data_IF_827360892478
#
_entry.id   IF_827360892478
#
_cell.length_a   1.000
_cell.length_b   1.000
_cell.length_c   1.000
_cell.angle_alpha   90.00
_cell.angle_beta   90.00
_cell.angle_gamma   90.00
#
_symmetry.space_group_name_H-M   'P 1'
#
loop_
_entity.id
_entity.type
_entity.pdbx_description
1 polymer ?
#
# COMPACT_ATOMS: atom_id res chain seq x y z
N UNK A 1 23.03 4.24 -5.10
CA UNK A 1 22.72 4.62 -3.53
C UNK A 1 21.31 4.19 -3.49
N UNK A 2 20.53 4.32 -4.48
CA UNK A 2 18.89 4.26 -4.19
C UNK A 2 18.48 3.09 -4.26
N UNK A 3 19.03 2.21 -4.99
CA UNK A 3 19.18 0.86 -4.91
C UNK A 3 19.10 -0.09 -3.13
N UNK A 4 20.62 0.56 -2.77
CA UNK A 4 20.97 -0.03 -1.56
C UNK A 4 19.66 0.35 -0.07
N UNK A 5 19.32 1.96 -0.29
CA UNK A 5 18.25 2.41 0.49
C UNK A 5 17.26 2.01 0.24
N UNK A 6 16.20 1.51 -1.00
CA UNK A 6 15.23 0.27 -1.41
C UNK A 6 15.38 -0.91 -0.49
N UNK A 7 16.33 -1.16 -0.88
CA UNK A 7 16.81 -2.73 -0.03
C UNK A 7 16.19 -2.48 1.33
N UNK A 8 16.82 -1.82 1.98
CA UNK A 8 17.27 -1.28 3.48
C UNK A 8 16.17 -1.52 3.93
N UNK A 9 15.35 -0.05 3.54
CA UNK A 9 13.91 0.23 4.09
C UNK A 9 12.59 -1.06 3.54
N UNK A 10 13.06 -1.45 1.85
CA UNK A 10 11.24 -2.54 2.21
C UNK A 10 11.75 -3.78 2.85
N UNK A 11 12.91 -4.10 3.14
CA UNK A 11 13.33 -5.08 4.23
C UNK A 11 12.99 -4.76 5.41
N UNK A 12 12.69 -3.39 6.09
CA UNK A 12 12.77 -3.43 7.60
C UNK A 12 11.72 -3.37 7.40
N UNK A 13 10.62 -2.81 6.38
CA UNK A 13 8.88 -3.01 6.34
C UNK A 13 8.34 -4.46 6.44
N UNK A 14 9.24 -5.35 5.83
CA UNK A 14 9.02 -6.90 5.70
C UNK A 14 9.39 -7.59 7.26
N UNK A 15 10.48 -6.98 8.00
CA UNK A 15 11.08 -7.79 9.29
C UNK A 15 9.93 -7.04 10.42
N UNK A 16 9.24 -6.17 10.11
CA UNK A 16 8.33 -5.60 11.11
C UNK A 16 6.76 -5.97 10.93
N UNK A 17 6.94 -6.95 9.41
CA UNK A 17 5.74 -7.53 9.28
C UNK A 17 6.04 -9.14 9.64
N UNK A 18 7.40 -9.78 9.70
CA UNK A 18 7.38 -10.61 10.15
C UNK A 18 7.19 -10.63 11.46
N UNK A 19 7.88 -10.16 12.35
CA UNK A 19 7.59 -9.88 13.79
C UNK A 19 6.28 -9.66 13.98
N UNK A 20 5.47 -9.23 13.51
CA UNK A 20 3.70 -9.07 13.78
C UNK A 20 3.02 -10.64 13.63
N UNK A 21 3.85 -11.06 12.98
CA UNK A 21 2.98 -12.62 12.39
C UNK A 21 4.34 -13.87 14.05
N UNK A 22 5.24 -13.42 13.96
CA UNK A 22 6.30 -14.34 14.80
C UNK A 22 6.00 -14.32 16.61
N UNK A 23 5.92 -12.51 16.53
CA UNK A 23 6.24 -12.58 18.32
C UNK A 23 4.34 -11.91 18.18
N UNK A 24 3.30 -10.99 17.65
CA UNK A 24 2.28 -10.56 17.89
C UNK A 24 1.22 -11.85 17.53
N UNK A 25 1.90 -12.91 16.81
CA UNK A 25 1.18 -13.74 16.79
C UNK A 25 -0.38 -13.39 15.58
N UNK A 26 0.04 -11.97 14.72
CA UNK A 26 -1.61 -11.80 14.38
C UNK A 26 -1.46 -12.42 13.05
N UNK A 27 -2.86 -12.40 12.44
CA UNK A 27 -3.37 -13.02 11.35
C UNK A 27 -2.95 -12.14 10.11
N UNK A 28 -2.58 -12.97 8.70
CA UNK A 28 -2.35 -12.19 8.26
C UNK A 28 -3.56 -10.49 7.68
N UNK A 29 -4.46 -11.03 7.87
CA UNK A 29 -5.83 -9.99 7.40
C UNK A 29 -5.12 -8.66 8.91
N UNK A 30 -4.71 -8.75 10.13
CA UNK A 30 -4.48 -7.98 10.97
C UNK A 30 -3.46 -7.40 10.56
N UNK A 31 -1.88 -7.58 10.14
CA UNK A 31 -0.99 -7.28 9.69
C UNK A 31 -0.86 -6.41 8.45
N UNK A 32 -2.05 -6.88 7.64
CA UNK A 32 -2.14 -6.09 6.23
C UNK A 32 -2.80 -4.79 6.64
N UNK A 33 -3.91 -4.76 7.52
CA UNK A 33 -4.64 -3.91 7.94
C UNK A 33 -3.39 -2.47 8.62
N UNK A 34 -2.37 -3.16 9.66
CA UNK A 34 -2.33 -2.33 10.24
C UNK A 34 -1.04 -1.44 9.67
N UNK A 35 -0.50 -2.36 8.23
CA UNK A 35 0.60 -1.80 7.99
C UNK A 35 -0.15 -0.76 6.67
N UNK A 36 -1.30 -0.73 6.20
CA UNK A 36 -2.02 0.12 5.37
C UNK A 36 -2.25 1.58 6.40
N UNK A 37 -2.98 0.78 7.27
CA UNK A 37 -3.27 2.05 8.75
C UNK A 37 -2.04 3.53 8.61
N UNK A 38 -0.89 2.27 9.02
CA UNK A 38 0.60 3.25 9.05
C UNK A 38 0.91 4.27 7.78
N UNK A 39 0.73 3.51 6.58
CA UNK A 39 1.05 4.36 5.77
C UNK A 39 0.06 5.39 5.42
N UNK A 40 -1.23 5.19 5.89
CA UNK A 40 -2.20 6.35 5.95
C UNK A 40 -2.08 7.16 6.71
N UNK A 41 -1.70 7.14 7.76
CA UNK A 41 -1.34 8.02 8.73
C UNK A 41 -0.04 8.78 8.69
N UNK A 42 1.09 8.13 7.90
CA UNK A 42 2.37 8.77 7.54
C UNK A 42 1.65 9.70 6.57
N UNK A 43 1.12 9.33 5.31
CA UNK A 43 0.70 10.25 4.44
C UNK A 43 0.14 11.56 4.99
N UNK A 44 -0.75 10.76 5.56
CA UNK A 44 -1.67 12.31 6.34
C UNK A 44 -0.96 13.27 7.07
N UNK A 45 0.21 12.88 7.93
CA UNK A 45 1.41 13.80 8.49
C UNK A 45 2.39 14.31 6.85
N UNK A 46 2.18 14.17 5.55
CA UNK A 46 3.19 14.84 4.50
C UNK A 46 4.14 13.68 5.06
N UNK A 47 4.81 12.94 5.65
CA UNK A 47 6.04 12.27 5.79
C UNK A 47 5.90 10.78 4.69
N UNK A 48 5.37 10.47 4.39
CA UNK A 48 5.53 9.21 3.17
C UNK A 48 5.91 9.68 1.50
N UNK A 49 5.57 10.61 1.71
CA UNK A 49 6.23 11.58 0.45
C UNK A 49 8.08 11.72 0.61
N UNK A 50 8.65 12.07 1.14
CA UNK A 50 9.69 12.25 1.76
C UNK A 50 10.65 10.77 1.92
N UNK A 51 10.05 10.04 2.37
CA UNK A 51 9.95 8.69 2.16
C UNK A 51 10.39 8.04 1.27
N UNK A 52 9.45 8.10 0.47
CA UNK A 52 9.48 7.71 -1.15
C UNK A 52 10.81 8.36 -1.83
N UNK A 53 11.27 9.39 -1.51
CA UNK A 53 12.19 10.64 -2.17
C UNK A 53 13.66 9.41 -1.86
N UNK A 54 13.45 9.23 -0.12
CA UNK A 54 14.92 8.62 0.06
C UNK A 54 14.57 7.04 -0.29
N UNK A 55 13.62 6.16 -0.25
CA UNK A 55 13.75 5.00 -0.53
C UNK A 55 13.16 4.18 -2.17
N UNK A 56 12.45 5.17 -2.69
CA UNK A 56 12.33 4.43 -3.91
C UNK A 56 11.06 3.49 -3.77
N UNK A 57 11.34 2.49 -4.31
CA UNK A 57 11.01 1.43 -4.67
C UNK A 57 10.92 0.30 -3.11
N UNK A 58 11.79 0.85 -2.07
CA UNK A 58 11.69 0.35 -1.07
C UNK A 58 10.52 0.98 -0.22
N UNK A 59 9.91 1.84 -0.59
CA UNK A 59 8.70 2.05 0.11
C UNK A 59 7.62 2.11 -0.70
N UNK A 60 7.63 2.09 -1.69
CA UNK A 60 6.55 2.08 -2.93
C UNK A 60 5.79 0.74 -3.53
N UNK A 61 6.53 -0.20 -2.86
CA UNK A 61 6.62 -1.68 -3.53
C UNK A 61 5.60 -2.29 -1.69
N UNK A 62 6.25 -2.35 -0.52
CA UNK A 62 5.71 -2.75 0.42
C UNK A 62 3.69 -2.13 0.64
N UNK A 63 2.99 -3.06 1.14
CA UNK A 63 1.57 -2.77 1.08
C UNK A 63 1.26 -1.38 1.75
N UNK A 64 2.31 -0.93 3.24
CA UNK A 64 2.26 0.61 3.36
C UNK A 64 2.10 1.59 2.61
N UNK A 65 2.26 1.78 1.22
CA UNK A 65 2.01 2.25 -0.16
C UNK A 65 0.48 2.59 -0.71
N UNK A 66 -0.09 1.42 -0.49
CA UNK A 66 -1.40 1.26 -0.54
C UNK A 66 -2.20 2.39 0.26
N UNK A 67 -1.73 2.65 1.56
CA UNK A 67 -2.12 3.35 2.48
C UNK A 67 -2.50 4.85 2.13
N UNK A 68 -1.11 5.15 1.99
CA UNK A 68 -0.56 6.69 1.49
C UNK A 68 -1.46 6.91 0.07
N UNK A 69 -1.48 6.21 -1.01
CA UNK A 69 -2.35 6.15 -1.85
C UNK A 69 -4.37 6.26 -1.77
N UNK A 70 -4.43 5.94 -0.50
CA UNK A 70 -5.46 6.34 -0.65
C UNK A 70 -6.13 7.60 0.25
N UNK A 71 -4.97 8.08 1.10
CA UNK A 71 -5.21 9.28 1.55
C UNK A 71 -4.79 10.10 0.44
N UNK A 72 -3.74 10.03 -0.17
CA UNK A 72 -2.97 10.78 -0.84
C UNK A 72 -4.07 11.14 -2.09
N UNK A 73 -4.96 10.57 -2.88
CA UNK A 73 -6.10 10.04 -3.62
C UNK A 73 -6.94 11.10 -3.50
N UNK A 74 -7.42 10.60 -1.78
CA UNK A 74 -8.92 10.94 -1.13
C UNK A 74 -8.94 12.79 -0.98
N UNK A 75 -7.32 12.95 -0.55
CA UNK A 75 -7.33 15.00 -0.15
C UNK A 75 -6.68 15.29 -1.82
N UNK A 76 -6.12 14.64 -2.53
CA UNK A 76 -6.28 15.34 -3.89
C UNK A 76 -7.62 15.79 -4.64
N UNK A 77 -8.89 14.90 -4.01
CA UNK A 77 -10.05 14.77 -4.83
C UNK A 77 -10.81 15.93 -3.88
N UNK A 78 -10.56 16.13 -2.53
CA UNK A 78 -11.40 16.57 -1.85
C UNK A 78 -10.61 17.79 -2.20
N UNK A 79 -10.10 18.64 -2.59
CA UNK A 79 -9.53 19.81 -3.18
C UNK A 79 -10.35 20.53 -4.06
N UNK A 80 -10.35 19.39 -4.94
CA UNK A 80 -11.15 19.52 -6.15
C UNK A 80 -13.01 19.50 -6.03
N UNK A 81 -13.29 18.51 -5.49
CA UNK A 81 -14.86 18.49 -5.06
C UNK A 81 -15.54 18.72 -3.55
N UNK A 82 -14.39 19.11 -3.28
CA UNK A 82 -14.97 18.83 -1.42
C UNK A 82 -14.94 17.42 -0.46
N UNK A 83 -16.06 17.94 0.43
CA UNK A 83 -16.12 16.46 1.28
C UNK A 83 -16.73 15.71 0.12
N UNK A 84 -17.00 15.34 -0.83
CA UNK A 84 -17.55 14.64 -1.55
C UNK A 84 -16.67 13.96 -2.46
N UNK A 85 -15.49 15.11 -2.82
CA UNK A 85 -14.27 14.10 -3.28
C UNK A 85 -13.64 13.11 -2.65
N UNK A 86 -13.57 13.09 -0.91
CA UNK A 86 -12.90 12.12 -0.39
C UNK A 86 -13.03 11.01 -0.51
N UNK A 87 -14.48 10.53 -0.96
CA UNK A 87 -15.34 9.12 -1.08
C UNK A 87 -15.08 8.66 -2.55
N UNK A 88 -14.83 9.72 -3.33
CA UNK A 88 -14.77 9.58 -4.84
C UNK A 88 -13.08 9.57 -5.33
N UNK A 89 -12.31 9.87 -4.20
CA UNK A 89 -11.07 10.09 -4.40
C UNK A 89 -10.32 8.57 -3.78
N UNK A 90 -10.75 8.74 -2.81
CA UNK A 90 -10.02 7.40 -2.28
C UNK A 90 -9.75 5.77 -2.88
N UNK A 91 -10.64 5.79 -4.03
CA UNK A 91 -10.51 4.62 -4.74
C UNK A 91 -10.27 4.85 -6.37
N UNK A 92 -9.67 6.38 -6.52
CA UNK A 92 -9.59 6.43 -7.84
C UNK A 92 -8.37 6.29 -8.34
N UNK A 93 -7.31 6.47 -7.19
CA UNK A 93 -5.42 5.79 -7.70
C UNK A 93 -5.57 4.68 -7.69
N UNK A 94 -6.16 3.68 -6.36
CA UNK A 94 -5.77 2.49 -5.87
C UNK A 94 -6.81 1.61 -7.11
N UNK A 95 -7.77 2.09 -7.39
CA UNK A 95 -8.71 0.92 -8.33
C UNK A 95 -8.08 0.40 -9.72
N UNK A 96 -6.93 1.00 -10.16
CA UNK A 96 -6.44 0.70 -11.49
C UNK A 96 -5.65 -0.90 -10.96
N UNK A 97 -4.82 -0.86 -9.89
CA UNK A 97 -3.73 -1.43 -9.37
C UNK A 97 -5.37 -2.89 -8.88
N UNK A 98 -6.05 -2.43 -8.24
CA UNK A 98 -6.97 -3.86 -7.90
C UNK A 98 -7.46 -4.32 -8.87
N UNK A 99 -8.31 -3.86 -10.03
CA UNK A 99 -8.68 -4.23 -11.24
C UNK A 99 -7.61 -5.13 -11.57
N UNK A 100 -6.37 -4.80 -11.96
CA UNK A 100 -5.28 -5.16 -12.81
C UNK A 100 -5.31 -6.59 -11.88
N UNK A 101 -5.12 -6.70 -10.58
CA UNK A 101 -5.06 -7.70 -9.62
C UNK A 101 -5.82 -9.04 -9.85
N UNK A 102 -7.52 -7.79 -10.04
CA UNK A 102 -8.53 -9.36 -10.18
C UNK A 102 -8.26 -9.67 -11.58
N UNK A 103 -8.57 -8.84 -12.64
CA UNK A 103 -8.28 -9.49 -13.84
C UNK A 103 -7.18 -10.62 -14.65
N UNK A 104 -6.22 -10.02 -13.93
CA UNK A 104 -4.96 -11.14 -14.42
C UNK A 104 -5.02 -12.47 -13.37
N UNK A 105 -5.45 -11.91 -12.53
CA UNK A 105 -5.96 -13.06 -11.29
C UNK A 105 -6.92 -14.16 -12.08
N UNK A 106 -8.02 -13.65 -12.53
CA UNK A 106 -8.76 -14.34 -13.45
C UNK A 106 -8.76 -14.95 -14.93
N UNK A 107 -7.77 -14.37 -15.41
CA UNK A 107 -6.87 -14.89 -16.61
C UNK A 107 -6.18 -16.02 -16.27
N UNK A 108 -5.66 -15.59 -15.36
CA UNK A 108 -4.49 -16.90 -14.94
C UNK A 108 -5.58 -18.28 -14.28
N UNK A 109 -6.60 -17.90 -13.65
CA UNK A 109 -7.31 -19.07 -13.47
C UNK A 109 -7.73 -20.09 -14.35
N UNK A 110 -8.62 -19.07 -15.82
CA UNK A 110 -8.87 -19.77 -16.97
C UNK A 110 -8.03 -20.61 -17.37
N UNK A 111 -6.43 -20.24 -17.99
CA UNK A 111 -5.54 -20.60 -18.01
C UNK A 111 -4.82 -21.79 -17.51
N UNK A 112 -4.67 -21.83 -16.20
CA UNK A 112 -4.42 -22.71 -15.17
C UNK A 112 -5.11 -23.08 -14.23
N UNK A 113 -4.81 -24.52 -13.94
CA UNK A 113 -6.11 -24.97 -12.60
C UNK A 113 -5.31 -24.41 -11.57
N UNK A 114 -5.78 -23.18 -10.64
CA UNK A 114 -5.74 -23.13 -9.17
C UNK A 114 -5.96 -24.06 -8.12
N UNK A 115 -4.66 -24.70 -7.56
CA UNK A 115 -5.12 -24.97 -5.63
C UNK A 115 -5.21 -23.98 -5.20
N UNK A 116 -6.55 -23.76 -5.01
CA UNK A 116 -6.98 -22.57 -3.40
C UNK A 116 -6.87 -23.91 -2.37
#
# INVERSE_FOLDING_TARGET
>A
MIFFWAFVIGGLICVIGQLMFDVGKLTPAHTMATLVVAGAILDGFNLYEPLIDFAGAGATVPITSFGNALVHGAMEEAAKHGIVGVITGMFKVTSAGVSAAIIFGFIGALLFKPKG
#
